data_IF_778508129675
#
_entry.id   IF_778508129675
#
_cell.length_a   1.000
_cell.length_b   1.000
_cell.length_c   1.000
_cell.angle_alpha   90.00
_cell.angle_beta   90.00
_cell.angle_gamma   90.00
#
_symmetry.space_group_name_H-M   'P 1'
#
loop_
_entity.id
_entity.type
_entity.pdbx_description
1 polymer ?
#
# COMPACT_ATOMS: atom_id res chain seq x y z
N UNK A 1 -9.98 8.28 -1.74
CA UNK A 1 -9.16 7.27 -1.09
C UNK A 1 -9.36 6.03 -0.98
N UNK A 2 -10.15 5.66 -0.14
CA UNK A 2 -10.58 4.12 0.13
C UNK A 2 -10.27 3.43 -1.17
N UNK A 3 -11.01 3.65 -1.63
CA UNK A 3 -10.46 2.58 -3.26
C UNK A 3 -8.90 2.64 -4.04
N UNK A 4 -7.99 3.26 -3.26
CA UNK A 4 -6.63 3.35 -4.17
C UNK A 4 -6.39 1.85 -3.47
N UNK A 5 -5.92 1.03 -4.41
CA UNK A 5 -5.37 -0.20 -4.13
C UNK A 5 -3.82 -0.46 -3.49
N UNK A 6 -4.04 0.13 -2.44
CA UNK A 6 -2.97 0.31 -1.12
C UNK A 6 -3.82 -0.40 0.38
N UNK A 7 -3.28 -1.15 0.63
CA UNK A 7 -4.01 -1.49 1.95
C UNK A 7 -4.06 -0.69 2.80
N UNK A 8 -3.14 0.82 3.04
CA UNK A 8 -3.06 1.60 3.82
C UNK A 8 -4.26 2.68 3.54
N UNK A 9 -4.61 2.53 2.85
CA UNK A 9 -5.82 3.69 2.19
C UNK A 9 -7.05 3.94 3.41
N UNK A 10 -7.45 3.16 3.92
CA UNK A 10 -8.34 3.04 4.93
C UNK A 10 -7.82 3.88 6.22
N UNK A 11 -6.27 3.29 6.42
CA UNK A 11 -6.13 4.26 7.85
C UNK A 11 -6.13 5.55 7.24
N UNK A 12 -5.48 5.58 6.40
CA UNK A 12 -5.39 7.30 5.24
C UNK A 12 -6.13 8.18 5.78
N UNK A 13 -7.50 7.52 5.56
CA UNK A 13 -8.71 8.10 5.61
C UNK A 13 -9.07 8.71 6.73
N UNK A 14 -9.21 7.21 7.60
CA UNK A 14 -9.62 7.76 8.71
C UNK A 14 -8.83 8.61 9.77
N UNK A 15 -7.31 8.79 9.07
CA UNK A 15 -6.25 9.88 9.81
C UNK A 15 -6.96 11.17 9.41
N UNK A 16 -7.04 11.49 7.97
CA UNK A 16 -7.68 12.47 7.64
C UNK A 16 -8.95 13.35 7.94
N UNK A 17 -10.19 12.14 7.70
CA UNK A 17 -11.03 12.42 8.73
C UNK A 17 -10.99 12.89 10.30
N UNK A 18 -10.23 12.41 10.93
CA UNK A 18 -9.98 12.52 12.30
C UNK A 18 -9.43 14.04 12.38
N UNK A 19 -8.68 14.16 12.04
CA UNK A 19 -7.55 15.34 11.69
C UNK A 19 -8.52 16.28 11.28
N UNK A 20 -9.57 16.31 10.06
CA UNK A 20 -10.26 18.01 9.80
C UNK A 20 -11.60 17.73 10.63
N UNK A 21 -12.08 16.76 11.11
CA UNK A 21 -12.73 16.82 12.63
C UNK A 21 -12.58 17.85 13.52
N UNK A 22 -11.15 17.25 14.09
CA UNK A 22 -10.36 18.02 15.12
C UNK A 22 -10.24 19.17 14.86
N UNK A 23 -9.86 19.62 13.28
CA UNK A 23 -9.50 21.12 13.15
C UNK A 23 -10.49 22.26 13.37
N UNK A 24 -11.73 21.65 12.70
CA UNK A 24 -12.71 22.34 12.88
C UNK A 24 -13.33 22.66 14.22
N UNK A 25 -13.26 21.79 15.23
CA UNK A 25 -14.02 22.16 16.39
C UNK A 25 -12.74 23.06 17.55
N UNK A 26 -11.77 23.28 17.11
CA UNK A 26 -10.67 24.56 17.96
C UNK A 26 -11.32 25.59 17.83
N UNK A 27 -11.96 26.30 17.44
CA UNK A 27 -12.68 27.83 17.58
C UNK A 27 -13.52 28.00 18.80
N UNK A 28 -14.09 28.98 19.56
CA UNK A 28 -14.93 29.22 19.85
C UNK A 28 -16.62 29.09 19.45
N UNK A 29 -16.48 28.89 17.78
CA UNK A 29 -17.85 28.35 17.55
C UNK A 29 -17.67 26.97 16.96
N UNK A 30 -18.52 26.21 17.45
CA UNK A 30 -18.65 24.98 16.78
C UNK A 30 -18.03 24.73 15.07
N UNK A 31 -17.77 23.71 14.87
CA UNK A 31 -16.99 23.49 13.72
C UNK A 31 -17.86 22.51 12.96
N UNK A 32 -19.05 22.83 11.35
CA UNK A 32 -19.14 21.41 11.03
C UNK A 32 -18.66 20.41 9.81
N UNK A 33 -18.76 19.93 9.92
CA UNK A 33 -17.65 18.87 8.68
C UNK A 33 -18.96 17.82 8.16
N UNK A 34 -18.99 18.36 6.60
CA UNK A 34 -19.41 17.29 5.66
C UNK A 34 -18.96 16.31 5.08
N UNK A 35 -18.97 15.06 5.25
CA UNK A 35 -18.00 14.10 4.43
C UNK A 35 -19.36 13.39 3.42
N UNK A 36 -18.32 13.82 1.92
CA UNK A 36 -19.29 13.51 1.04
C UNK A 36 -18.54 11.87 0.80
N UNK A 37 -19.34 10.43 0.87
CA UNK A 37 -18.80 9.43 -0.17
C UNK A 37 -19.61 8.31 -0.74
N UNK A 38 -19.57 7.76 -1.86
CA UNK A 38 -19.60 6.63 -2.53
C UNK A 38 -19.84 5.43 -1.39
N UNK A 39 -19.33 5.22 -0.43
CA UNK A 39 -18.99 4.28 0.40
C UNK A 39 -19.30 4.52 2.29
N UNK A 40 -20.20 5.16 2.44
CA UNK A 40 -20.36 5.95 3.99
C UNK A 40 -20.32 4.66 4.82
N UNK A 41 -20.14 3.38 4.74
CA UNK A 41 -20.84 2.37 5.85
C UNK A 41 -19.11 1.46 5.79
N UNK A 42 -17.67 2.46 5.21
CA UNK A 42 -16.45 1.74 4.88
C UNK A 42 -15.98 1.98 6.96
N UNK A 43 -15.28 0.83 7.33
CA UNK A 43 -15.15 1.21 8.41
C UNK A 43 -14.30 2.80 9.02
N UNK A 44 -13.44 2.87 7.64
CA UNK A 44 -12.41 4.35 8.42
C UNK A 44 -13.38 5.33 8.23
N UNK A 45 -14.97 5.83 7.79
CA UNK A 45 -15.74 6.48 8.08
C UNK A 45 -16.80 6.26 9.32
N UNK A 46 -17.65 5.20 9.56
CA UNK A 46 -17.79 4.67 10.29
C UNK A 46 -17.42 4.98 11.71
N UNK A 47 -15.99 4.50 12.13
CA UNK A 47 -15.35 4.75 13.44
C UNK A 47 -14.54 6.73 12.87
N UNK A 48 -14.48 6.96 12.26
CA UNK A 48 -13.98 8.09 12.49
C UNK A 48 -15.36 9.29 12.62
N UNK A 49 -16.20 9.07 12.46
CA UNK A 49 -17.71 9.76 12.78
C UNK A 49 -17.87 9.99 14.39
N UNK A 50 -17.29 8.60 14.85
CA UNK A 50 -17.28 8.63 16.36
C UNK A 50 -15.99 9.21 17.28
N UNK A 51 -14.99 9.51 16.41
CA UNK A 51 -13.82 9.49 17.03
C UNK A 51 -12.95 8.39 17.36
N UNK A 52 -13.71 7.06 17.42
CA UNK A 52 -13.58 5.47 17.89
C UNK A 52 -12.32 5.34 17.38
N UNK A 53 -10.71 5.69 17.37
CA UNK A 53 -9.11 5.29 17.31
C UNK A 53 -9.29 3.65 17.18
N UNK A 54 -9.63 3.31 18.83
CA UNK A 54 -9.30 2.32 19.30
C UNK A 54 -10.03 1.40 18.50
N UNK A 55 -11.18 1.19 18.31
CA UNK A 55 -12.55 0.35 17.78
C UNK A 55 -11.84 0.26 16.08
N UNK A 56 -11.63 1.70 15.65
CA UNK A 56 -10.62 1.23 14.11
C UNK A 56 -9.50 0.53 14.25
N UNK A 57 -8.71 0.95 15.41
CA UNK A 57 -7.20 0.11 15.30
C UNK A 57 -7.29 -1.38 15.35
N UNK A 58 -8.15 -1.82 16.46
CA UNK A 58 -8.55 -3.31 16.29
C UNK A 58 -9.06 -4.22 15.04
N UNK A 59 -10.10 -3.57 14.62
CA UNK A 59 -10.69 -3.79 13.06
C UNK A 59 -9.91 -3.94 11.89
N UNK A 60 -8.92 -3.10 12.00
CA UNK A 60 -7.33 -2.65 10.96
C UNK A 60 -6.56 -4.01 11.15
N UNK A 61 -6.51 -4.08 12.80
CA UNK A 61 -5.67 -4.97 12.87
C UNK A 61 -5.94 -6.77 12.35
N UNK A 62 -7.15 -7.12 12.70
CA UNK A 62 -7.97 -8.05 12.35
C UNK A 62 -7.94 -8.47 10.89
N UNK A 63 -8.16 -7.41 10.11
CA UNK A 63 -8.24 -7.22 9.06
C UNK A 63 -6.42 -7.56 8.12
N UNK A 64 -5.49 -6.94 9.01
CA UNK A 64 -3.98 -6.82 7.98
C UNK A 64 -3.52 -8.39 8.66
N UNK A 65 -3.80 -9.30 9.74
CA UNK A 65 -3.32 -10.40 10.19
C UNK A 65 -4.05 -11.57 9.28
N UNK A 66 -5.30 -11.47 8.58
CA UNK A 66 -5.48 -12.01 7.94
C UNK A 66 -5.53 -12.40 6.54
N UNK A 67 -4.89 -10.88 6.23
CA UNK A 67 -4.41 -10.45 5.36
C UNK A 67 -2.80 -10.65 4.77
N UNK A 68 -2.10 -10.80 5.65
CA UNK A 68 -0.40 -11.40 6.16
C UNK A 68 0.24 -9.63 5.54
N UNK A 69 -0.40 -8.40 5.95
CA UNK A 69 -0.19 -7.16 6.36
C UNK A 69 0.59 -6.86 7.29
N UNK A 70 1.68 -5.89 7.25
CA UNK A 70 2.03 -5.41 8.19
C UNK A 70 1.32 -4.77 9.70
N UNK A 71 1.31 -4.96 10.34
CA UNK A 71 2.93 -5.48 10.91
C UNK A 71 2.55 -7.43 11.05
N UNK A 72 2.09 -7.72 10.58
CA UNK A 72 2.04 -8.74 10.85
C UNK A 72 3.01 -9.82 9.96
N UNK A 73 3.67 -9.12 8.84
CA UNK A 73 3.99 -9.60 7.74
C UNK A 73 4.58 -8.66 7.26
N UNK A 74 6.26 -8.27 6.75
CA UNK A 74 6.68 -7.51 5.76
C UNK A 74 5.80 -7.71 4.58
N UNK A 75 5.93 -6.13 4.00
CA UNK A 75 5.43 -6.51 2.56
C UNK A 75 6.57 -5.06 1.74
N UNK A 76 6.99 -5.91 0.54
CA UNK A 76 7.90 -4.25 -0.02
C UNK A 76 7.37 -4.37 -1.85
N UNK A 77 7.48 -3.28 -2.16
CA UNK A 77 6.17 -2.81 -3.75
C UNK A 77 7.59 -2.69 -4.26
N UNK A 78 7.79 -3.54 -5.38
CA UNK A 78 9.09 -3.36 -6.53
C UNK A 78 8.07 -2.53 -7.73
N UNK A 79 8.88 -1.49 -7.60
CA UNK A 79 8.17 -0.60 -9.35
C UNK A 79 9.69 -0.64 -10.06
N UNK A 80 8.99 -1.11 -11.41
CA UNK A 80 9.85 -0.97 -12.46
C UNK A 80 9.25 0.65 -13.32
N UNK A 81 10.33 1.13 -14.13
CA UNK A 81 9.66 2.48 -14.93
C UNK A 81 10.73 2.12 -16.39
N UNK A 82 9.67 2.43 -17.09
CA UNK A 82 10.49 2.39 -18.92
C UNK A 82 9.82 2.94 -19.25
N UNK A 83 10.28 4.03 -20.43
CA UNK A 83 10.01 4.66 -21.20
C UNK A 83 9.08 4.24 -22.40
N UNK A 84 9.13 2.74 -22.34
CA UNK A 84 8.28 1.59 -23.15
C UNK A 84 7.83 0.51 -22.48
N UNK A 85 6.00 1.04 -22.74
CA UNK A 85 5.71 -0.24 -22.16
C UNK A 85 5.98 -1.82 -21.86
N UNK A 86 5.83 -2.19 -23.55
CA UNK A 86 6.76 -3.71 -23.67
C UNK A 86 8.06 -4.07 -22.86
N UNK A 87 9.08 -3.11 -22.77
CA UNK A 87 10.13 -3.68 -22.39
C UNK A 87 9.75 -3.44 -20.70
N UNK A 88 9.11 -2.73 -20.19
CA UNK A 88 8.52 -2.38 -18.76
C UNK A 88 8.28 -3.87 -18.45
N UNK A 89 6.81 -4.02 -18.86
CA UNK A 89 5.98 -5.71 -18.85
C UNK A 89 7.30 -6.77 -18.74
N UNK A 90 8.37 -7.19 -19.71
CA UNK A 90 9.05 -8.11 -19.87
C UNK A 90 10.00 -7.59 -18.79
N UNK A 91 10.72 -6.96 -18.60
CA UNK A 91 11.65 -6.31 -17.15
C UNK A 91 11.13 -7.05 -15.66
N UNK A 92 9.58 -6.04 -15.97
CA UNK A 92 8.91 -7.06 -14.44
C UNK A 92 8.17 -8.30 -14.70
N UNK A 93 8.21 -8.96 -15.42
CA UNK A 93 8.07 -10.11 -15.73
C UNK A 93 9.34 -11.02 -14.87
N UNK A 94 10.47 -10.36 -15.92
CA UNK A 94 11.49 -11.04 -15.77
C UNK A 94 12.23 -10.79 -14.45
N UNK A 95 11.79 -10.10 -13.58
CA UNK A 95 12.31 -9.80 -12.36
C UNK A 95 11.49 -10.31 -11.22
N UNK A 96 10.12 -10.96 -11.67
CA UNK A 96 9.29 -11.70 -10.91
C UNK A 96 10.09 -13.12 -10.72
N UNK A 97 10.31 -13.50 -11.94
CA UNK A 97 10.56 -15.04 -12.13
C UNK A 97 12.45 -15.33 -11.17
N UNK A 98 12.88 -14.32 -11.30
CA UNK A 98 14.03 -14.32 -10.80
C UNK A 98 13.81 -13.96 -9.18
N UNK A 99 13.21 -13.43 -8.64
CA UNK A 99 12.52 -13.20 -7.37
C UNK A 99 12.07 -14.61 -6.86
N UNK A 100 10.93 -14.85 -7.75
CA UNK A 100 10.55 -16.29 -7.59
C UNK A 100 11.85 -17.77 -6.81
N UNK A 101 12.45 -17.98 -7.95
CA UNK A 101 14.00 -18.70 -8.29
C UNK A 101 14.50 -18.49 -6.69
N UNK A 102 14.84 -17.25 -6.46
CA UNK A 102 16.00 -16.52 -5.86
C UNK A 102 15.31 -16.58 -3.74
N UNK A 103 13.96 -16.94 -3.71
CA UNK A 103 13.16 -16.42 -2.71
C UNK A 103 12.91 -17.79 -2.08
N UNK A 104 12.62 -18.06 -0.70
CA UNK A 104 11.92 -19.57 -0.13
C UNK A 104 10.93 -19.37 -0.13
N UNK A 105 9.62 -20.70 -0.14
CA UNK A 105 8.82 -20.43 -0.71
C UNK A 105 7.19 -20.24 0.79
N UNK A 106 8.23 -19.24 1.69
CA UNK A 106 7.36 -18.65 2.79
C UNK A 106 7.42 -17.29 2.42
N UNK A 107 7.66 -17.09 1.10
CA UNK A 107 7.94 -15.71 0.25
C UNK A 107 6.94 -15.61 -1.01
N UNK A 108 5.34 -15.00 -0.74
CA UNK A 108 4.34 -14.34 -1.65
C UNK A 108 5.02 -13.50 -2.44
N UNK A 109 5.12 -13.92 -4.14
CA UNK A 109 5.75 -13.35 -4.96
C UNK A 109 4.52 -12.91 -5.48
N UNK A 110 3.55 -11.65 -5.99
CA UNK A 110 2.72 -11.75 -6.84
C UNK A 110 3.11 -10.80 -8.24
N UNK A 111 2.07 -11.50 -8.94
CA UNK A 111 1.84 -11.01 -10.19
C UNK A 111 2.83 -9.64 -11.23
N UNK A 112 3.48 -9.71 -11.55
CA UNK A 112 4.13 -8.06 -12.31
C UNK A 112 2.73 -7.31 -12.87
N UNK A 113 2.27 -6.35 -12.65
CA UNK A 113 0.74 -5.77 -13.15
C UNK A 113 1.30 -4.25 -13.16
N UNK A 114 0.54 -3.69 -14.14
CA UNK A 114 0.68 -2.28 -14.33
C UNK A 114 0.38 -1.37 -12.90
N UNK A 115 0.58 -0.28 -12.71
CA UNK A 115 0.90 0.59 -11.35
C UNK A 115 -0.32 1.24 -11.74
N UNK A 116 -0.99 1.80 -10.59
CA UNK A 116 -2.62 2.09 -10.56
C UNK A 116 -2.45 3.93 -11.41
N UNK A 117 -1.52 4.50 -11.88
CA UNK A 117 -1.23 5.12 -12.39
C UNK A 117 0.02 4.39 -13.56
N UNK A 118 -0.36 3.81 -14.46
CA UNK A 118 0.54 3.55 -15.73
C UNK A 118 1.07 3.72 -16.27
N UNK A 119 1.22 5.39 -16.58
CA UNK A 119 1.92 6.36 -17.32
C UNK A 119 2.46 7.51 -16.29
N UNK A 120 3.45 7.85 -15.89
CA UNK A 120 3.93 9.38 -15.32
C UNK A 120 5.21 9.89 -15.77
N UNK A 121 4.97 10.95 -16.14
CA UNK A 121 5.99 11.55 -16.70
C UNK A 121 6.72 10.67 -17.97
N UNK A 122 5.84 10.48 -18.75
CA UNK A 122 6.24 9.43 -20.16
C UNK A 122 7.02 8.47 -19.77
N UNK A 123 7.02 7.82 -18.52
CA UNK A 123 7.37 6.37 -18.59
C UNK A 123 6.14 5.50 -17.78
N UNK A 124 6.20 4.37 -18.31
CA UNK A 124 5.40 3.65 -17.97
C UNK A 124 5.95 2.48 -16.66
N UNK A 125 4.91 1.69 -15.47
CA UNK A 125 5.14 1.57 -14.40
C UNK A 125 4.39 0.36 -14.40
N UNK A 126 5.71 -0.42 -13.49
CA UNK A 126 4.86 -1.73 -13.28
C UNK A 126 5.36 -1.66 -11.67
N UNK A 127 4.21 -2.47 -10.92
CA UNK A 127 4.52 -3.14 -9.84
C UNK A 127 4.61 -4.81 -9.72
N UNK A 128 5.69 -4.98 -8.57
CA UNK A 128 5.66 -5.97 -7.97
C UNK A 128 5.47 -6.38 -6.39
N UNK A 129 4.39 -6.74 -6.11
CA UNK A 129 4.39 -6.90 -4.54
C UNK A 129 4.67 -8.09 -3.71
N UNK A 130 5.64 -8.15 -3.02
CA UNK A 130 6.35 -8.93 -2.62
C UNK A 130 5.98 -9.09 -0.52
N UNK A 131 5.52 -10.24 -0.13
CA UNK A 131 5.27 -10.36 1.25
C UNK A 131 5.89 -11.81 1.80
N UNK A 132 6.53 -11.17 3.14
CA UNK A 132 6.95 -12.44 4.02
C UNK A 132 7.54 -12.29 5.35
N UNK A 133 7.77 -13.30 5.84
CA UNK A 133 8.18 -13.01 7.20
C UNK A 133 9.36 -12.26 7.96
N UNK A 134 10.33 -12.65 6.86
CA UNK A 134 11.73 -12.00 6.94
C UNK A 134 12.30 -11.21 6.56
N UNK A 135 12.58 -9.80 6.79
CA UNK A 135 12.70 -8.74 6.40
C UNK A 135 14.55 -8.27 5.86
N UNK A 136 14.88 -9.25 6.50
CA UNK A 136 16.50 -9.51 7.10
C UNK A 136 17.12 -10.16 5.01
N UNK A 137 16.38 -11.36 4.88
CA UNK A 137 16.52 -11.50 3.97
C UNK A 137 16.12 -10.99 2.23
N UNK A 138 15.13 -10.39 2.45
CA UNK A 138 14.97 -9.32 1.30
C UNK A 138 15.58 -8.03 0.90
N UNK A 139 16.42 -7.14 2.08
CA UNK A 139 17.09 -6.07 1.81
C UNK A 139 18.61 -6.80 1.48
N UNK A 140 18.83 -7.68 1.90
CA UNK A 140 20.19 -8.46 1.19
C UNK A 140 20.33 -8.40 -0.81
N UNK A 141 18.90 -9.08 -0.87
CA UNK A 141 18.50 -9.35 -2.57
C UNK A 141 18.21 -7.93 -2.75
N UNK A 142 17.84 -7.09 -2.16
CA UNK A 142 17.28 -5.86 -3.04
C UNK A 142 18.67 -5.11 -3.38
N UNK A 143 19.31 -4.96 -2.38
CA UNK A 143 20.69 -4.11 -2.45
C UNK A 143 21.60 -4.88 -3.55
N UNK A 144 21.69 -5.78 -4.32
CA UNK A 144 22.03 -6.52 -5.08
C UNK A 144 21.83 -6.02 -6.85
N UNK A 145 20.55 -5.49 -6.75
CA UNK A 145 19.56 -5.02 -7.73
C UNK A 145 19.87 -3.64 -7.93
N UNK A 146 20.80 -2.81 -7.16
CA UNK A 146 21.00 -1.05 -7.46
C UNK A 146 22.39 -0.77 -7.88
N UNK A 147 23.92 -1.96 -8.14
CA UNK A 147 24.58 -1.76 -8.40
C UNK A 147 24.48 -1.95 -10.07
N UNK A 148 24.56 -0.76 -11.40
CA UNK A 148 25.82 -0.89 -12.39
C UNK A 148 26.86 -1.59 -11.96
N UNK A 149 27.61 -2.50 -12.58
CA UNK A 149 29.17 -2.78 -12.55
C UNK A 149 28.84 -4.27 -11.49
N UNK A 150 29.12 -5.38 -12.18
CA UNK A 150 30.13 -6.28 -12.17
C UNK A 150 30.49 -6.58 -13.53
#
# INVERSE_FOLDING_TARGET
ALHLPDFRAGERTFQLLTQVAGRAGRGETPGEVFVQSYTPFSPSIQFARHHDFAGYVEQELEFRERCDFPPFKHAVLITVHSAHQERGKFSAETLRRKLRESLPQEFMVAEAAPAPLEKLSGQYRFHILLRGSAIMRLSRLIRCGRGGGC
#
